data_IF_559899739317
#
_entry.id   IF_559899739317
#
_cell.length_a   1.000
_cell.length_b   1.000
_cell.length_c   1.000
_cell.angle_alpha   90.00
_cell.angle_beta   90.00
_cell.angle_gamma   90.00
#
_symmetry.space_group_name_H-M   'P 1'
#
loop_
_entity.id
_entity.type
_entity.pdbx_description
1 polymer ?
#
# COMPACT_ATOMS: atom_id res chain seq x y z
N UNK A 1 12.27 17.01 -75.61
CA UNK A 1 11.67 18.06 -75.37
C UNK A 1 11.16 18.19 -73.68
N UNK A 2 11.82 18.76 -72.93
CA UNK A 2 12.10 18.99 -71.21
C UNK A 2 10.97 19.71 -71.00
N UNK A 3 10.40 19.88 -70.05
CA UNK A 3 9.80 20.75 -69.07
C UNK A 3 9.85 20.87 -67.36
N UNK A 4 10.84 21.22 -67.27
CA UNK A 4 10.79 21.83 -65.29
C UNK A 4 9.82 22.06 -64.82
N UNK A 5 9.29 21.74 -63.76
CA UNK A 5 8.62 22.35 -63.00
C UNK A 5 9.00 22.83 -62.16
N UNK A 6 9.50 23.69 -61.67
CA UNK A 6 9.95 24.23 -60.23
C UNK A 6 8.35 24.75 -59.05
N UNK A 7 8.43 23.88 -57.87
CA UNK A 7 7.99 23.95 -56.74
C UNK A 7 8.27 24.67 -55.59
N UNK A 8 7.83 26.00 -55.39
CA UNK A 8 8.37 26.92 -54.40
C UNK A 8 7.72 26.14 -53.05
N UNK A 9 8.63 26.11 -52.28
CA UNK A 9 7.86 25.39 -51.09
C UNK A 9 8.22 26.84 -50.02
N UNK A 10 7.18 27.50 -49.65
CA UNK A 10 7.08 28.10 -48.36
C UNK A 10 7.33 27.82 -47.20
N UNK A 11 8.23 28.28 -46.39
CA UNK A 11 8.26 27.42 -45.14
C UNK A 11 7.83 28.41 -44.18
N UNK A 12 6.57 27.89 -43.16
CA UNK A 12 6.08 28.91 -42.46
C UNK A 12 6.85 28.67 -40.98
N UNK A 13 7.61 29.37 -40.45
CA UNK A 13 8.32 29.45 -39.09
C UNK A 13 7.04 29.32 -38.09
N UNK A 14 6.55 28.39 -37.44
CA UNK A 14 5.60 28.29 -36.57
C UNK A 14 6.77 28.35 -34.69
N UNK A 15 6.13 29.65 -34.88
CA UNK A 15 6.32 29.66 -33.37
C UNK A 15 5.61 29.47 -32.00
N UNK A 16 6.66 28.63 -31.63
CA UNK A 16 5.70 27.92 -30.40
C UNK A 16 5.73 29.06 -29.09
N UNK A 17 4.43 29.08 -28.52
CA UNK A 17 4.56 29.99 -27.55
C UNK A 17 4.90 28.99 -26.08
N UNK A 18 6.16 29.77 -25.29
CA UNK A 18 6.70 29.46 -24.27
C UNK A 18 5.74 29.45 -23.09
N UNK A 19 5.33 28.09 -22.71
CA UNK A 19 4.50 28.29 -21.01
C UNK A 19 5.41 28.93 -20.20
N UNK A 20 4.45 30.02 -19.91
CA UNK A 20 4.69 30.99 -18.59
C UNK A 20 4.63 30.07 -17.59
N UNK A 21 5.26 29.67 -16.63
CA UNK A 21 4.76 28.45 -15.44
C UNK A 21 4.46 29.79 -14.33
N UNK A 22 3.50 30.14 -13.96
CA UNK A 22 3.24 30.85 -12.86
C UNK A 22 3.18 29.83 -11.68
N UNK A 23 4.75 30.72 -10.92
CA UNK A 23 5.29 29.87 -9.67
C UNK A 23 4.21 30.48 -8.33
N UNK A 24 3.47 29.13 -8.00
CA UNK A 24 2.55 29.23 -6.88
C UNK A 24 3.47 29.45 -5.78
N UNK A 25 3.61 30.50 -5.09
CA UNK A 25 4.37 30.15 -3.99
C UNK A 25 3.71 30.16 -3.04
N UNK A 26 4.64 28.21 -2.14
CA UNK A 26 3.99 27.66 -1.24
C UNK A 26 3.52 28.30 -0.17
N UNK A 27 2.93 28.86 0.24
CA UNK A 27 2.68 29.12 1.62
C UNK A 27 3.10 27.97 2.73
N UNK A 28 4.55 28.69 3.64
CA UNK A 28 4.91 27.89 4.50
C UNK A 28 4.10 27.40 5.50
N UNK A 29 3.66 26.28 6.27
CA UNK A 29 3.24 25.66 7.20
C UNK A 29 3.55 26.53 8.63
N UNK A 30 2.28 27.37 8.66
CA UNK A 30 2.63 28.39 10.16
C UNK A 30 3.20 26.96 11.49
N UNK A 31 4.33 27.09 11.96
CA UNK A 31 4.88 26.63 12.95
C UNK A 31 4.24 26.94 14.11
N UNK A 32 3.83 26.03 14.93
CA UNK A 32 3.28 26.68 16.11
C UNK A 32 4.03 26.72 17.07
N UNK A 33 4.52 27.91 17.10
CA UNK A 33 5.20 28.22 18.61
C UNK A 33 4.53 28.80 19.51
N UNK A 34 4.74 27.64 20.86
CA UNK A 34 4.17 27.97 21.61
C UNK A 34 3.96 26.90 22.60
N UNK A 35 4.33 25.69 22.42
CA UNK A 35 4.00 24.34 23.84
C UNK A 35 4.92 24.73 24.75
N UNK A 36 4.69 25.61 25.68
CA UNK A 36 5.41 25.67 27.02
C UNK A 36 4.79 24.42 28.05
N UNK A 37 5.88 23.17 27.88
CA UNK A 37 5.77 22.02 28.48
C UNK A 37 6.88 22.32 29.95
N UNK A 38 5.79 23.04 30.96
CA UNK A 38 6.77 22.85 32.10
C UNK A 38 6.58 21.50 32.52
N UNK A 39 7.37 21.37 33.31
CA UNK A 39 7.20 19.71 34.27
C UNK A 39 7.14 20.53 35.47
N UNK A 40 6.67 19.86 36.08
CA UNK A 40 6.00 19.88 37.91
C UNK A 40 5.24 20.76 38.35
N UNK A 41 3.85 20.13 38.57
CA UNK A 41 2.86 20.20 39.68
C UNK A 41 2.77 18.72 40.63
N UNK A 42 3.19 19.06 41.89
CA UNK A 42 2.83 18.21 42.73
C UNK A 42 1.31 17.79 42.66
N UNK A 43 1.55 16.37 43.55
CA UNK A 43 -0.10 15.49 43.59
C UNK A 43 -0.41 15.22 44.97
N UNK A 44 -1.05 16.62 45.24
CA UNK A 44 -1.95 16.43 46.49
C UNK A 44 -3.15 17.06 46.17
N UNK A 45 -4.62 16.62 46.45
CA UNK A 45 -5.71 17.02 46.82
C UNK A 45 -6.70 16.98 45.45
N UNK A 46 -7.57 15.94 45.53
CA UNK A 46 -8.55 15.65 44.80
C UNK A 46 -9.37 14.49 45.85
N UNK A 47 -11.15 15.17 46.07
CA UNK A 47 -11.91 14.24 46.63
C UNK A 47 -12.39 12.71 46.36
N UNK A 48 -12.24 11.56 46.88
CA UNK A 48 -12.59 10.67 47.03
C UNK A 48 -13.82 10.21 46.07
N UNK A 49 -13.91 9.14 45.17
CA UNK A 49 -15.17 8.20 44.62
C UNK A 49 -15.28 7.00 45.04
N UNK A 50 -15.70 6.82 46.50
CA UNK A 50 -16.01 5.34 46.61
C UNK A 50 -17.47 5.10 45.33
N UNK A 51 -17.44 4.08 45.22
CA UNK A 51 -18.16 3.33 44.19
C UNK A 51 -18.03 1.99 43.45
N UNK A 52 -18.02 0.94 44.10
CA UNK A 52 -17.71 -0.55 43.02
C UNK A 52 -18.72 -0.79 42.53
N UNK A 53 -18.97 -1.30 41.74
CA UNK A 53 -19.83 -1.83 41.27
C UNK A 53 -19.66 -3.34 41.04
N UNK A 54 -20.24 -4.34 41.40
CA UNK A 54 -20.56 -5.57 41.20
C UNK A 54 -20.81 -6.53 40.32
N UNK A 55 -19.18 -6.67 39.38
CA UNK A 55 -19.50 -7.82 38.06
C UNK A 55 -19.13 -8.63 37.93
N UNK A 56 -20.50 -9.52 37.92
CA UNK A 56 -20.67 -10.98 37.75
C UNK A 56 -19.62 -11.64 36.60
N UNK A 57 -19.22 -12.49 37.22
CA UNK A 57 -18.56 -13.27 36.26
C UNK A 57 -19.37 -14.14 35.11
N UNK A 58 -18.72 -13.20 33.41
CA UNK A 58 -19.11 -14.46 32.52
C UNK A 58 -17.77 -14.79 31.81
N UNK A 59 -17.95 -16.43 31.79
CA UNK A 59 -16.80 -17.18 31.39
C UNK A 59 -16.87 -17.40 30.27
N UNK A 60 -16.17 -16.32 29.24
CA UNK A 60 -16.42 -16.40 27.74
C UNK A 60 -14.05 -17.38 27.34
N UNK A 61 -14.34 -18.16 25.97
CA UNK A 61 -12.99 -18.73 25.69
C UNK A 61 -11.81 -17.63 26.36
N UNK A 62 -11.02 -18.60 27.04
CA UNK A 62 -9.89 -17.33 27.26
C UNK A 62 -9.11 -17.69 25.72
N UNK A 63 -9.10 -16.54 24.95
CA UNK A 63 -7.60 -16.39 24.07
C UNK A 63 -6.51 -15.73 24.81
N UNK A 64 -5.56 -16.14 24.77
CA UNK A 64 -4.33 -15.95 25.28
C UNK A 64 -3.75 -14.77 24.68
N UNK A 65 -4.63 -13.74 24.53
CA UNK A 65 -3.78 -12.37 24.14
C UNK A 65 -2.41 -11.95 24.83
N UNK A 66 -1.73 -12.86 24.26
CA UNK A 66 -0.23 -12.23 24.66
C UNK A 66 0.08 -10.91 24.68
N UNK A 67 -0.48 -9.75 24.95
CA UNK A 67 -0.40 -8.37 24.68
C UNK A 67 0.72 -7.92 25.50
N UNK A 68 2.41 -8.52 24.29
CA UNK A 68 3.15 -8.00 24.31
C UNK A 68 3.00 -6.28 24.32
N UNK A 69 2.82 -5.19 25.45
CA UNK A 69 2.54 -3.67 25.11
C UNK A 69 3.65 -3.21 24.07
N UNK A 70 2.85 -3.30 22.81
CA UNK A 70 4.26 -2.53 21.91
C UNK A 70 3.81 -1.39 22.45
N UNK A 71 5.62 -0.65 23.00
CA UNK A 71 5.20 0.67 23.05
C UNK A 71 6.07 1.37 21.88
N UNK A 72 4.95 2.17 21.93
CA UNK A 72 5.28 3.07 20.26
C UNK A 72 6.62 3.44 20.24
N UNK A 73 7.65 4.14 21.05
CA UNK A 73 8.82 4.12 21.34
C UNK A 73 9.79 3.42 20.85
N UNK A 74 9.55 2.11 20.77
CA UNK A 74 10.30 0.94 20.37
C UNK A 74 10.05 0.26 18.51
N UNK A 75 8.87 1.79 17.98
CA UNK A 75 8.79 1.55 16.46
C UNK A 75 9.74 1.62 15.70
N UNK A 76 10.28 0.55 14.78
CA UNK A 76 11.51 1.13 13.47
C UNK A 76 10.72 2.41 12.82
N UNK A 77 11.86 3.02 12.41
CA UNK A 77 11.59 3.80 11.05
C UNK A 77 10.74 3.49 9.92
N UNK A 78 11.01 1.88 9.86
CA UNK A 78 9.96 1.03 8.52
C UNK A 78 8.50 1.11 9.21
N UNK A 79 8.31 0.54 10.15
CA UNK A 79 6.55 1.00 10.63
C UNK A 79 6.24 2.15 10.75
N UNK A 80 6.91 3.45 11.22
CA UNK A 80 6.69 4.34 11.01
C UNK A 80 6.25 4.72 9.39
N UNK A 81 6.90 4.69 8.71
CA UNK A 81 7.14 4.90 6.99
C UNK A 81 5.65 4.21 6.69
N UNK A 82 5.66 2.52 7.06
CA UNK A 82 4.52 2.12 6.03
C UNK A 82 3.28 2.13 6.88
N UNK A 83 2.91 2.67 8.75
CA UNK A 83 1.84 3.38 8.91
C UNK A 83 1.58 4.44 8.12
N UNK A 84 2.16 5.50 7.81
CA UNK A 84 1.71 6.77 6.87
C UNK A 84 1.26 5.73 5.55
N UNK A 85 1.76 5.49 5.16
CA UNK A 85 1.79 4.62 3.46
C UNK A 85 0.46 4.00 3.47
N UNK A 86 -0.11 3.43 4.76
CA UNK A 86 -1.67 2.26 4.88
C UNK A 86 -2.76 2.80 5.80
N UNK A 87 -1.87 4.23 5.92
CA UNK A 87 -3.29 4.99 7.10
C UNK A 87 -3.77 3.47 8.70
N UNK A 88 -2.33 3.52 9.12
CA UNK A 88 -2.52 2.61 9.71
C UNK A 88 -1.68 3.06 11.11
N UNK A 89 -2.39 2.41 12.72
CA UNK A 89 -1.28 3.03 13.76
C UNK A 89 -0.20 2.11 13.45
N UNK A 90 0.98 2.18 14.24
CA UNK A 90 2.07 1.53 14.09
C UNK A 90 2.20 0.34 14.82
N UNK A 91 1.69 0.53 15.79
CA UNK A 91 1.12 -0.75 16.81
C UNK A 91 0.39 -1.91 15.93
N UNK A 92 -0.10 -1.70 14.82
CA UNK A 92 -0.87 -2.52 14.36
C UNK A 92 -0.05 -3.28 12.85
N UNK A 93 1.44 -2.59 12.61
CA UNK A 93 2.15 -2.97 12.14
C UNK A 93 2.95 -4.22 12.55
N UNK A 94 2.89 -5.32 12.62
CA UNK A 94 3.77 -6.32 13.85
C UNK A 94 4.95 -7.15 12.69
N UNK A 95 4.19 -7.22 11.91
CA UNK A 95 4.79 -7.86 10.61
C UNK A 95 5.93 -7.30 10.03
N UNK A 96 7.34 -7.41 10.55
CA UNK A 96 8.36 -6.08 10.22
C UNK A 96 8.97 -6.79 9.05
N UNK A 97 9.01 -8.33 9.13
CA UNK A 97 9.48 -9.09 7.85
C UNK A 97 8.89 -8.58 6.60
N UNK A 98 7.45 -8.69 6.58
CA UNK A 98 6.65 -8.25 5.50
C UNK A 98 6.84 -7.10 5.21
N UNK A 99 6.75 -6.06 5.83
CA UNK A 99 7.56 -4.72 5.45
C UNK A 99 9.03 -4.52 5.02
N UNK A 100 9.66 -5.04 5.63
CA UNK A 100 11.08 -5.14 5.35
C UNK A 100 11.22 -5.72 3.65
N UNK A 101 10.34 -6.79 3.18
CA UNK A 101 10.58 -7.29 2.27
C UNK A 101 9.91 -6.17 0.78
N UNK A 102 8.39 -5.90 1.14
CA UNK A 102 8.08 -5.00 0.82
C UNK A 102 8.97 -3.44 0.42
N UNK A 103 9.70 -3.33 1.46
CA UNK A 103 10.79 -1.98 1.22
C UNK A 103 11.67 -2.04 -0.09
N UNK A 104 12.52 -3.33 0.87
CA UNK A 104 13.46 -4.04 -0.19
C UNK A 104 12.98 -4.28 -2.29
N UNK A 105 11.71 -4.22 -2.20
CA UNK A 105 11.09 -4.75 -3.84
C UNK A 105 10.38 -3.02 -4.01
N UNK A 106 10.01 -2.28 -3.27
CA UNK A 106 9.32 -0.66 -3.50
C UNK A 106 10.03 0.21 -4.56
N UNK A 107 9.39 0.70 -5.28
CA UNK A 107 10.02 0.83 -6.91
C UNK A 107 10.39 0.07 -7.80
N UNK A 108 10.59 -1.27 -7.87
CA UNK A 108 11.22 -2.37 -8.95
C UNK A 108 10.21 -1.87 -9.78
N UNK A 109 10.93 -1.46 -11.17
CA UNK A 109 9.82 -1.12 -12.38
C UNK A 109 9.49 -2.57 -12.92
N UNK A 110 7.92 -2.09 -13.59
CA UNK A 110 7.28 -2.92 -13.36
C UNK A 110 8.23 -3.22 -15.20
N UNK A 111 7.71 -5.10 -15.20
CA UNK A 111 8.35 -5.19 -16.80
C UNK A 111 7.53 -6.81 -16.81
N UNK A 112 6.92 -6.93 -17.74
CA UNK A 112 5.65 -8.35 -18.51
C UNK A 112 6.90 -9.58 -18.18
N UNK A 113 6.67 -10.42 -17.77
CA UNK A 113 7.47 -11.38 -18.29
C UNK A 113 8.39 -11.50 -17.03
N UNK A 114 8.47 -10.54 -15.93
CA UNK A 114 10.08 -9.99 -15.70
C UNK A 114 10.07 -10.88 -14.14
N UNK A 115 10.65 -11.18 -13.55
CA UNK A 115 11.10 -12.07 -11.89
C UNK A 115 12.54 -11.43 -11.57
N UNK A 116 12.79 -10.19 -11.17
CA UNK A 116 14.46 -9.74 -11.14
C UNK A 116 14.22 -8.39 -10.32
N UNK A 117 14.44 -7.94 -9.46
CA UNK A 117 15.11 -6.59 -9.28
C UNK A 117 15.55 -5.47 -10.26
N UNK A 118 15.80 -6.10 -11.79
CA UNK A 118 15.92 -5.24 -13.04
C UNK A 118 14.37 -5.21 -13.41
N UNK A 119 13.81 -5.64 -13.24
CA UNK A 119 12.00 -5.78 -13.34
C UNK A 119 11.18 -7.10 -13.15
N UNK A 120 9.91 -6.67 -12.46
CA UNK A 120 8.70 -7.72 -12.12
C UNK A 120 7.71 -7.41 -12.83
N UNK A 121 6.82 -8.20 -13.24
CA UNK A 121 5.69 -8.42 -13.10
C UNK A 121 4.75 -8.65 -11.78
N UNK A 122 3.55 -8.31 -12.15
CA UNK A 122 2.52 -8.47 -10.86
C UNK A 122 2.33 -10.02 -9.89
N UNK A 123 2.24 -11.41 -11.05
CA UNK A 123 2.39 -12.29 -10.15
C UNK A 123 3.80 -13.18 -10.18
N UNK A 124 4.76 -12.51 -10.87
CA UNK A 124 5.95 -13.05 -10.44
C UNK A 124 6.25 -12.40 -8.77
N UNK A 125 5.45 -10.99 -8.58
CA UNK A 125 6.06 -10.51 -7.54
C UNK A 125 5.16 -11.31 -6.24
N UNK A 126 3.76 -11.10 -6.88
CA UNK A 126 3.09 -12.03 -5.56
C UNK A 126 3.58 -13.84 -5.67
N UNK A 127 4.49 -14.21 -6.08
CA UNK A 127 4.97 -15.57 -6.08
C UNK A 127 6.24 -15.38 -5.32
N UNK A 128 6.97 -14.87 -5.70
CA UNK A 128 8.02 -13.89 -4.71
C UNK A 128 8.22 -13.92 -3.12
N UNK A 129 6.92 -12.49 -3.28
CA UNK A 129 6.28 -12.71 -1.55
C UNK A 129 5.81 -13.53 -1.02
N UNK A 130 5.06 -14.30 -1.37
CA UNK A 130 4.61 -15.81 -0.53
C UNK A 130 5.61 -16.64 -0.66
N UNK A 131 5.93 -17.12 -1.53
CA UNK A 131 7.39 -18.12 -0.88
C UNK A 131 8.19 -17.35 0.33
N UNK A 132 8.68 -16.25 0.42
CA UNK A 132 9.22 -15.83 1.23
C UNK A 132 8.85 -15.56 2.53
N UNK A 133 7.93 -14.74 2.66
CA UNK A 133 7.09 -14.63 3.51
C UNK A 133 6.12 -16.04 4.66
N UNK A 134 5.38 -17.02 3.58
CA UNK A 134 4.40 -17.94 3.65
C UNK A 134 5.15 -19.20 3.79
N UNK A 135 6.12 -19.50 2.59
CA UNK A 135 6.72 -20.80 2.15
C UNK A 135 5.44 -21.32 1.73
N UNK A 136 4.87 -20.89 0.51
CA UNK A 136 3.95 -21.38 -0.61
C UNK A 136 3.98 -21.17 -1.79
N UNK A 137 3.95 -21.88 -2.69
CA UNK A 137 4.82 -21.71 -4.05
C UNK A 137 3.17 -21.60 -4.60
N UNK A 138 2.88 -20.43 -5.54
CA UNK A 138 2.09 -20.05 -6.31
C UNK A 138 2.08 -20.09 -7.67
N UNK A 139 1.27 -20.54 -8.51
CA UNK A 139 1.48 -20.57 -10.18
C UNK A 139 2.13 -19.40 -10.73
N UNK A 140 2.87 -19.16 -11.94
CA UNK A 140 3.53 -17.94 -12.81
C UNK A 140 2.39 -17.00 -13.20
N UNK A 141 1.30 -17.08 -13.35
CA UNK A 141 0.43 -17.10 -13.76
C UNK A 141 -1.14 -16.06 -13.16
N UNK A 142 -1.05 -14.42 -12.95
CA UNK A 142 -2.36 -14.28 -12.49
C UNK A 142 -3.74 -15.26 -12.83
N UNK A 143 -4.16 -15.20 -14.07
CA UNK A 143 -5.03 -16.45 -14.02
C UNK A 143 -5.07 -17.71 -13.33
N UNK A 144 -3.82 -18.31 -13.57
CA UNK A 144 -3.55 -19.53 -12.40
C UNK A 144 -3.85 -18.79 -11.58
N UNK A 145 -3.58 -18.44 -10.26
CA UNK A 145 -3.18 -17.87 -9.38
C UNK A 145 -4.87 -17.74 -8.71
N UNK A 146 -5.93 -17.03 -9.75
CA UNK A 146 -7.60 -17.22 -9.56
C UNK A 146 -7.71 -18.37 -9.48
N UNK A 147 -7.82 -19.02 -10.67
CA UNK A 147 -8.13 -20.29 -10.79
C UNK A 147 -7.71 -21.45 -9.67
N UNK A 148 -6.34 -21.35 -9.07
CA UNK A 148 -6.28 -22.49 -8.18
C UNK A 148 -6.47 -21.81 -6.88
N UNK A 149 -6.57 -20.81 -6.21
CA UNK A 149 -7.10 -20.33 -5.11
C UNK A 149 -8.56 -20.86 -4.65
N UNK A 150 -8.41 -20.24 -3.22
CA UNK A 150 -9.71 -20.73 -2.35
C UNK A 150 -10.59 -19.30 -2.47
N UNK A 151 -11.47 -18.75 -3.12
CA UNK A 151 -11.89 -18.04 -3.29
C UNK A 151 -12.49 -17.18 -2.27
N UNK A 152 -12.40 -15.96 -1.77
CA UNK A 152 -12.89 -15.73 -0.32
C UNK A 152 -14.08 -14.45 -0.13
N UNK A 153 -14.95 -13.89 0.59
CA UNK A 153 -15.54 -13.18 0.42
C UNK A 153 -14.70 -11.52 0.89
N UNK A 154 -15.25 -10.52 0.31
CA UNK A 154 -14.10 -9.15 1.12
C UNK A 154 -13.99 -9.06 2.19
N UNK A 155 -15.00 -9.27 2.79
CA UNK A 155 -15.13 -9.17 4.30
C UNK A 155 -14.45 -9.77 5.18
N UNK A 156 -13.59 -11.22 4.51
CA UNK A 156 -13.18 -12.09 5.59
C UNK A 156 -11.47 -11.83 4.78
N UNK A 157 -11.14 -10.74 4.31
CA UNK A 157 -9.78 -10.50 3.84
C UNK A 157 -8.81 -10.26 4.87
N UNK A 158 -7.45 -11.12 4.59
CA UNK A 158 -6.71 -11.22 5.60
C UNK A 158 -5.41 -10.69 4.68
N UNK A 159 -4.33 -10.28 5.48
CA UNK A 159 -3.18 -9.97 5.80
C UNK A 159 -2.28 -11.29 4.30
N UNK A 160 -1.75 -11.32 3.55
CA UNK A 160 -1.16 -12.21 2.28
C UNK A 160 -2.78 -13.11 1.82
N UNK A 161 -3.60 -12.59 1.87
CA UNK A 161 -4.66 -13.06 0.83
C UNK A 161 -4.49 -12.38 -0.61
N UNK A 162 -4.60 -12.73 -1.91
CA UNK A 162 -4.46 -12.15 -3.00
C UNK A 162 -5.59 -11.38 -4.06
N UNK A 163 -5.58 -10.63 -4.04
CA UNK A 163 -6.53 -9.46 -4.04
C UNK A 163 -6.59 -9.34 -6.25
N UNK A 164 -7.80 -9.81 -7.13
CA UNK A 164 -7.64 -9.87 -8.66
C UNK A 164 -8.21 -8.77 -9.50
N UNK A 165 -7.74 -8.10 -10.12
CA UNK A 165 -8.07 -6.85 -11.09
C UNK A 165 -8.52 -7.62 -12.07
N UNK A 166 -9.26 -7.19 -13.00
CA UNK A 166 -9.43 -6.99 -14.93
C UNK A 166 -9.12 -5.74 -15.39
N UNK A 167 -7.86 -5.77 -15.68
CA UNK A 167 -7.07 -4.68 -16.15
C UNK A 167 -6.46 -4.21 -17.65
N UNK A 168 -6.91 -5.56 -18.39
CA UNK A 168 -6.73 -5.58 -20.11
C UNK A 168 -7.95 -6.68 -20.73
N UNK A 169 -8.73 -7.39 -19.49
CA UNK A 169 -9.47 -8.76 -20.23
C UNK A 169 -9.20 -9.85 -19.13
N UNK A 170 -10.77 -10.24 -18.60
CA UNK A 170 -10.41 -11.21 -17.67
C UNK A 170 -9.08 -10.98 -16.76
N UNK A 171 -8.70 -11.95 -16.07
CA UNK A 171 -8.00 -12.01 -14.64
C UNK A 171 -6.63 -12.01 -15.40
N UNK A 172 -6.53 -10.40 -15.26
CA UNK A 172 -4.74 -9.69 -15.76
C UNK A 172 -4.06 -9.18 -14.79
N UNK A 173 -4.37 -8.90 -13.51
CA UNK A 173 -3.66 -8.25 -12.48
C UNK A 173 -3.86 -9.13 -11.22
N UNK A 174 -2.70 -9.23 -10.71
CA UNK A 174 -2.78 -9.12 -9.26
C UNK A 174 -1.77 -8.79 -7.98
N UNK A 175 -2.58 -8.44 -6.78
CA UNK A 175 -1.81 -7.76 -5.74
C UNK A 175 -2.03 -8.97 -4.46
N UNK A 176 -1.10 -8.52 -3.01
CA UNK A 176 -1.64 -8.96 -1.99
C UNK A 176 -2.05 -7.78 -1.07
N UNK A 177 -3.09 -8.57 -0.29
CA UNK A 177 -3.86 -7.63 0.90
C UNK A 177 -2.98 -7.67 1.84
N UNK A 178 -2.84 -6.33 2.15
CA UNK A 178 -2.00 -5.89 3.87
C UNK A 178 -3.12 -5.59 4.80
N UNK A 179 -3.48 -4.68 4.96
CA UNK A 179 -4.71 -4.21 6.32
C UNK A 179 -4.88 -2.82 5.29
N UNK A 180 -6.58 -2.47 6.04
CA UNK A 180 -7.33 -1.13 5.87
C UNK A 180 -7.68 -1.29 4.42
N UNK A 181 -7.74 -2.09 3.54
CA UNK A 181 -7.98 -2.26 2.15
C UNK A 181 -6.61 -1.37 1.05
N UNK A 182 -6.03 -1.70 2.09
CA UNK A 182 -4.47 -1.52 1.25
C UNK A 182 -4.07 -3.07 0.63
N UNK A 183 -3.08 -2.29 -0.75
CA UNK A 183 -2.52 -4.12 -1.14
C UNK A 183 -1.13 -3.66 -1.93
N UNK A 184 -0.14 -4.34 -1.69
CA UNK A 184 1.11 -4.25 -2.31
C UNK A 184 1.04 -5.08 -3.85
N UNK A 185 0.97 -4.76 -5.12
CA UNK A 185 1.43 -5.17 -6.22
C UNK A 185 2.49 -4.55 -6.98
N UNK A 186 2.78 -5.13 -8.14
CA UNK A 186 3.92 -4.47 -9.52
C UNK A 186 2.74 -3.59 -9.88
N UNK A 187 3.01 -2.12 -10.21
CA UNK A 187 2.02 -1.57 -11.08
C UNK A 187 2.60 -1.44 -12.29
N UNK A 188 1.92 -1.43 -13.26
CA UNK A 188 2.87 -0.64 -14.69
C UNK A 188 3.19 0.60 -14.84
N UNK A 189 2.72 1.38 -13.77
CA UNK A 189 3.38 2.39 -14.26
C UNK A 189 4.05 3.28 -12.60
N UNK A 190 4.11 2.61 -11.71
CA UNK A 190 4.97 3.29 -10.22
C UNK A 190 5.80 1.74 -9.84
N UNK A 191 5.67 0.67 -10.52
CA UNK A 191 6.45 -0.63 -10.21
C UNK A 191 6.19 -1.02 -8.70
N UNK A 192 6.95 -1.48 -8.07
CA UNK A 192 6.17 -2.16 -6.76
C UNK A 192 5.92 -1.11 -5.86
N UNK A 193 4.71 -1.19 -5.48
CA UNK A 193 3.93 -0.07 -4.49
C UNK A 193 2.67 -0.81 -4.03
N UNK A 194 2.23 0.37 -2.92
CA UNK A 194 1.09 0.13 -2.14
C UNK A 194 -0.19 0.72 -3.10
N UNK A 195 -1.64 0.29 -2.78
CA UNK A 195 -2.58 0.72 -3.57
C UNK A 195 -3.86 0.58 -2.92
N UNK A 196 -4.73 1.60 -2.64
CA UNK A 196 -6.10 0.87 -1.97
C UNK A 196 -7.18 0.44 -3.02
N UNK A 197 -7.80 -0.73 -2.13
CA UNK A 197 -8.90 -1.20 -3.15
C UNK A 197 -9.72 -0.32 -3.00
N UNK A 198 -10.46 1.10 -2.60
CA UNK A 198 -11.09 1.51 -2.34
C UNK A 198 -11.33 2.77 -3.44
N UNK A 199 -9.89 2.75 -4.37
CA UNK A 199 -9.72 3.81 -5.34
C UNK A 199 -10.51 3.51 -6.18
N UNK A 200 -11.18 4.40 -7.18
CA UNK A 200 -12.16 4.08 -8.40
C UNK A 200 -11.18 3.50 -9.45
N UNK A 201 -10.25 3.21 -9.65
CA UNK A 201 -9.40 2.52 -10.56
C UNK A 201 -9.33 1.21 -10.36
N UNK A 202 -8.78 1.10 -8.79
CA UNK A 202 -9.31 -0.60 -8.73
C UNK A 202 -10.34 -1.06 -8.17
N UNK A 203 -11.74 -0.08 -7.46
CA UNK A 203 -12.60 -0.70 -7.28
C UNK A 203 -13.14 -1.21 -8.18
N UNK A 204 -13.58 -0.39 -9.49
CA UNK A 204 -14.07 -0.57 -10.82
C UNK A 204 -13.80 -1.84 -11.58
N UNK A 205 -12.11 -2.70 -10.65
CA UNK A 205 -11.73 -3.81 -12.11
C UNK A 205 -11.53 -4.91 -11.23
N UNK A 206 -11.64 -4.28 -9.32
CA UNK A 206 -12.33 -5.62 -9.04
C UNK A 206 -12.79 -7.02 -9.10
N UNK A 207 -12.26 -8.30 -9.09
CA UNK A 207 -12.65 -9.25 -9.53
C UNK A 207 -13.04 -10.22 -8.33
N UNK A 208 -12.53 -10.23 -7.51
CA UNK A 208 -12.62 -10.71 -5.81
C UNK A 208 -10.80 -11.25 -5.67
N UNK A 209 -10.99 -12.08 -4.60
CA UNK A 209 -10.05 -12.21 -3.74
C UNK A 209 -9.77 -13.57 -3.10
N UNK A 210 -8.72 -14.34 -2.89
CA UNK A 210 -8.59 -15.65 -2.73
C UNK A 210 -7.37 -16.13 -1.90
N UNK A 211 -7.24 -17.42 -1.21
CA UNK A 211 -6.61 -17.72 -0.30
C UNK A 211 -5.66 -19.47 -0.46
N UNK A 212 -4.33 -19.15 -0.21
CA UNK A 212 -3.83 -20.31 -0.55
C UNK A 212 -3.01 -21.08 0.68
#
# INVERSE_FOLDING_TARGET
MSAFLAACGSTRKVTEPTPTVKRTVARDPKYIESINMTPGGDPENGPGFNGAPNTSRLTGPKYASSSASFNIENGSALQFKYAVLMNQNVEDLWNVELLQFIDDWYGTKYRYGGNSREGIDCSAFTCQLTLSMFNKTLPRTSRDQYDQCQHIPTDQLQTGDLVFFNTRGGVSHVGIYLLNNKFVHASTSAGVTISDLNDDYYKKRFLGAGRY
#
